data_IF_692563137249
#
_entry.id   IF_692563137249
#
_cell.length_a   1.000
_cell.length_b   1.000
_cell.length_c   1.000
_cell.angle_alpha   90.00
_cell.angle_beta   90.00
_cell.angle_gamma   90.00
#
_symmetry.space_group_name_H-M   'P 1'
#
loop_
_entity.id
_entity.type
_entity.pdbx_description
1 polymer ?
#
# COMPACT_ATOMS: atom_id res chain seq x y z
N UNK A 1 -7.55 12.27 -35.19
CA UNK A 1 -7.39 12.62 -33.75
C UNK A 1 -6.87 11.42 -32.64
N UNK A 2 -5.86 12.07 -32.06
CA UNK A 2 -5.33 11.60 -30.75
C UNK A 2 -6.32 11.08 -29.70
N UNK A 3 -6.31 9.92 -29.63
CA UNK A 3 -6.76 9.24 -28.37
C UNK A 3 -6.19 8.89 -27.36
N UNK A 4 -7.63 10.06 -26.13
CA UNK A 4 -7.32 10.51 -25.36
C UNK A 4 -6.74 9.59 -24.29
N UNK A 5 -5.53 9.26 -23.70
CA UNK A 5 -4.88 8.75 -22.51
C UNK A 5 -6.73 7.88 -21.52
N UNK A 6 -7.14 6.99 -21.71
CA UNK A 6 -8.27 6.42 -21.03
C UNK A 6 -7.97 5.76 -19.49
N UNK A 7 -8.10 6.15 -18.79
CA UNK A 7 -7.25 5.61 -17.83
C UNK A 7 -9.05 5.09 -16.80
N UNK A 8 -9.17 3.84 -16.54
CA UNK A 8 -10.63 2.92 -16.02
C UNK A 8 -10.40 2.76 -14.33
N UNK A 9 -11.12 3.36 -13.93
CA UNK A 9 -11.51 3.34 -12.45
C UNK A 9 -12.21 2.41 -11.94
N UNK A 10 -12.00 1.94 -10.98
CA UNK A 10 -12.13 0.45 -10.00
C UNK A 10 -11.96 0.53 -8.52
N UNK A 11 -13.14 0.72 -8.14
CA UNK A 11 -13.35 0.64 -7.05
C UNK A 11 -13.50 -0.94 -5.81
N UNK A 12 -12.33 -1.28 -5.52
CA UNK A 12 -12.46 -2.84 -5.20
C UNK A 12 -11.79 -2.84 -3.54
N UNK A 13 -12.37 -3.94 -2.40
CA UNK A 13 -11.86 -3.76 -1.02
C UNK A 13 -11.28 -5.61 -0.96
N UNK A 14 -10.13 -5.41 -1.14
CA UNK A 14 -9.57 -6.93 -0.74
C UNK A 14 -9.51 -6.90 1.18
N UNK A 15 -10.06 -7.94 1.27
CA UNK A 15 -9.26 -8.08 2.71
C UNK A 15 -7.93 -8.76 2.86
N UNK A 16 -7.32 -8.63 3.68
CA UNK A 16 -5.76 -9.27 3.70
C UNK A 16 -6.19 -10.21 4.60
N UNK A 17 -7.75 -11.33 5.26
CA UNK A 17 -7.50 -12.34 6.12
C UNK A 17 -7.02 -13.76 4.96
N UNK A 18 -6.70 -13.95 5.64
CA UNK A 18 -6.31 -15.81 5.17
C UNK A 18 -4.76 -16.35 5.42
N UNK A 19 -4.88 -16.74 3.89
CA UNK A 19 -2.97 -17.30 3.89
C UNK A 19 -2.29 -16.15 3.00
N UNK A 20 -1.44 -15.49 2.84
CA UNK A 20 -0.74 -15.20 2.10
C UNK A 20 -0.83 -15.42 0.36
N UNK A 21 -1.12 -17.36 0.17
CA UNK A 21 -1.49 -17.45 -1.18
C UNK A 21 -3.09 -16.84 -1.54
N UNK A 22 -3.85 -17.18 -0.67
CA UNK A 22 -5.25 -16.30 -1.00
C UNK A 22 -5.29 -15.22 -0.99
N UNK A 23 -4.64 -14.14 -0.01
CA UNK A 23 -4.32 -12.51 -0.40
C UNK A 23 -3.91 -12.09 -1.93
N UNK A 24 -3.15 -12.73 -1.94
CA UNK A 24 -2.64 -12.66 -3.52
C UNK A 24 -3.26 -13.06 -4.77
N UNK A 25 -3.71 -14.45 -4.30
CA UNK A 25 -5.03 -14.99 -5.67
C UNK A 25 -5.88 -14.37 -5.88
N UNK A 26 -6.87 -13.14 -4.96
CA UNK A 26 -7.34 -12.66 -4.74
C UNK A 26 -7.24 -11.14 -6.08
N UNK A 27 -6.07 -10.36 -5.50
CA UNK A 27 -5.53 -9.04 -5.56
C UNK A 27 -5.37 -10.02 -7.67
N UNK A 28 -4.60 -10.86 -7.72
CA UNK A 28 -4.47 -11.49 -9.20
C UNK A 28 -4.95 -11.76 -9.98
N UNK A 29 -5.94 -12.45 -9.33
CA UNK A 29 -7.52 -12.72 -9.97
C UNK A 29 -8.40 -11.25 -10.54
N UNK A 30 -8.28 -10.61 -9.87
CA UNK A 30 -9.06 -8.96 -9.90
C UNK A 30 -8.41 -8.49 -11.00
N UNK A 31 -7.14 -8.59 -11.37
CA UNK A 31 -6.30 -7.89 -12.49
C UNK A 31 -6.55 -8.82 -13.69
N UNK A 32 -6.62 -10.18 -13.42
CA UNK A 32 -7.01 -10.93 -14.67
C UNK A 32 -8.31 -10.75 -15.23
N UNK A 33 -9.15 -9.54 -14.88
CA UNK A 33 -10.43 -9.46 -15.63
C UNK A 33 -9.77 -8.02 -16.45
N UNK A 34 -8.91 -7.28 -16.28
CA UNK A 34 -8.43 -6.68 -16.85
C UNK A 34 -8.48 -6.55 -18.82
N UNK A 35 -9.59 -6.03 -19.35
CA UNK A 35 -8.82 -5.83 -21.01
C UNK A 35 -7.83 -5.72 -21.26
N UNK A 36 -7.20 -6.20 -22.62
CA UNK A 36 -5.99 -6.11 -22.61
C UNK A 36 -5.73 -4.38 -23.38
N UNK A 37 -4.37 -4.25 -23.40
CA UNK A 37 -4.22 -2.68 -24.75
C UNK A 37 -3.86 -3.48 -25.73
N UNK A 38 -3.43 -2.68 -26.83
CA UNK A 38 -3.48 -3.02 -28.50
C UNK A 38 -2.24 -2.16 -28.82
N UNK A 39 -1.46 -1.81 -27.65
CA UNK A 39 -0.40 -1.77 -27.53
C UNK A 39 0.53 -0.61 -26.66
N UNK A 40 1.65 0.24 -27.00
CA UNK A 40 2.46 1.50 -26.07
C UNK A 40 1.26 2.21 -25.68
N UNK A 41 1.85 2.99 -24.70
CA UNK A 41 1.44 4.58 -24.71
C UNK A 41 0.07 4.75 -24.89
N UNK A 42 -1.11 5.72 -25.79
CA UNK A 42 -2.25 5.81 -25.47
C UNK A 42 -2.99 4.31 -25.71
N UNK A 43 -2.36 3.30 -26.50
CA UNK A 43 -2.84 2.14 -26.69
C UNK A 43 -2.58 1.49 -25.40
N UNK A 44 -1.86 1.37 -24.47
CA UNK A 44 -2.23 1.01 -23.15
C UNK A 44 -3.42 1.13 -22.50
N UNK A 45 -4.02 -0.04 -22.20
CA UNK A 45 -4.85 -0.11 -20.96
C UNK A 45 -4.42 0.38 -20.06
N UNK A 46 -5.48 1.19 -18.66
CA UNK A 46 -4.57 1.55 -17.71
C UNK A 46 -5.39 1.58 -16.56
N UNK A 47 -5.39 1.08 -15.54
CA UNK A 47 -6.26 0.96 -14.23
C UNK A 47 -5.79 1.61 -13.34
N UNK A 48 -6.95 2.16 -12.70
CA UNK A 48 -6.16 2.91 -11.51
C UNK A 48 -7.77 2.14 -10.25
N UNK A 49 -6.90 1.33 -9.30
CA UNK A 49 -8.33 0.63 -8.42
C UNK A 49 -7.98 1.15 -6.70
N UNK A 50 -9.24 1.74 -6.70
CA UNK A 50 -9.24 2.66 -5.04
C UNK A 50 -9.80 1.22 -4.20
N UNK A 51 -8.65 0.84 -3.68
CA UNK A 51 -8.40 -0.35 -2.67
C UNK A 51 -8.67 0.22 -1.20
N UNK A 52 -8.24 1.26 -0.76
CA UNK A 52 -8.69 1.65 0.70
C UNK A 52 -9.50 3.23 0.89
N UNK A 53 -9.92 3.47 2.06
CA UNK A 53 -11.00 4.89 2.26
C UNK A 53 -10.47 5.28 3.19
N UNK A 54 -9.76 6.26 3.32
CA UNK A 54 -8.84 6.22 4.96
C UNK A 54 -10.08 7.73 5.76
N UNK A 55 -9.97 7.72 6.80
CA UNK A 55 -10.49 8.87 7.69
C UNK A 55 -10.88 9.96 7.35
N UNK A 56 -9.75 10.19 6.28
CA UNK A 56 -9.59 11.79 6.06
C UNK A 56 -10.82 11.84 4.46
N UNK A 57 -11.41 10.75 3.66
CA UNK A 57 -11.92 10.99 2.56
C UNK A 57 -10.69 10.58 1.79
N UNK A 58 -9.76 11.01 1.55
CA UNK A 58 -8.52 10.31 0.59
C UNK A 58 -8.44 8.29 0.64
N UNK A 59 -7.73 8.49 -0.92
CA UNK A 59 -7.99 6.69 -0.96
C UNK A 59 -6.56 6.19 -1.31
N UNK A 60 -6.18 5.50 -0.78
CA UNK A 60 -5.30 4.36 -0.98
C UNK A 60 -5.49 3.58 -2.51
N UNK A 61 -4.70 3.38 -3.95
CA UNK A 61 -4.84 3.06 -4.70
C UNK A 61 -4.01 2.76 -5.38
N UNK A 62 -3.64 1.61 -6.60
CA UNK A 62 -3.11 0.80 -7.22
C UNK A 62 -3.28 1.13 -8.56
N UNK A 63 -2.27 2.32 -9.05
CA UNK A 63 -2.20 2.42 -10.97
C UNK A 63 -1.53 1.09 -11.53
N UNK A 64 -1.94 0.50 -12.77
CA UNK A 64 -1.48 -0.45 -13.50
C UNK A 64 -1.62 -0.09 -15.37
N UNK A 65 -0.88 -0.34 -15.74
CA UNK A 65 0.50 -1.01 -15.78
C UNK A 65 1.31 0.45 -15.28
N UNK A 66 2.15 -0.28 -14.62
CA UNK A 66 3.69 0.65 -14.51
C UNK A 66 5.12 -0.23 -15.17
N UNK A 67 5.87 0.75 -15.15
CA UNK A 67 7.49 -0.39 -14.77
C UNK A 67 7.28 -1.04 -13.90
N UNK A 68 7.74 -2.41 -15.01
CA UNK A 68 7.60 -4.06 -13.94
C UNK A 68 8.92 -3.73 -13.07
N UNK A 69 8.77 -4.24 -11.34
CA UNK A 69 9.76 -4.57 -10.77
C UNK A 69 9.50 -6.06 -10.28
N UNK A 70 10.40 -7.13 -10.96
CA UNK A 70 10.35 -8.10 -10.27
C UNK A 70 9.01 -9.17 -11.20
N UNK A 71 8.90 -8.43 -12.19
CA UNK A 71 7.84 -9.57 -13.36
C UNK A 71 6.39 -8.94 -12.99
N UNK A 72 6.27 -8.19 -11.91
CA UNK A 72 4.77 -7.76 -11.88
C UNK A 72 4.75 -5.97 -11.81
N UNK A 73 3.67 -5.59 -12.22
CA UNK A 73 3.79 -4.24 -12.65
C UNK A 73 2.47 -3.21 -11.89
N UNK A 74 2.27 -3.18 -10.90
CA UNK A 74 1.54 -2.08 -10.27
C UNK A 74 2.73 -0.89 -9.05
N UNK A 75 2.09 0.25 -8.59
CA UNK A 75 2.29 1.16 -7.80
C UNK A 75 1.14 1.49 -7.00
N UNK A 76 1.76 1.63 -5.45
CA UNK A 76 0.58 2.16 -4.04
C UNK A 76 0.76 3.29 -4.47
N UNK A 77 -0.74 4.35 -4.46
CA UNK A 77 -0.52 5.31 -4.20
C UNK A 77 -1.43 6.43 -3.38
N UNK A 78 -1.56 7.22 -2.92
CA UNK A 78 -2.45 7.27 -1.54
C UNK A 78 -2.36 9.30 -2.46
N UNK A 79 -3.88 9.48 -2.36
CA UNK A 79 -4.42 10.83 -2.59
C UNK A 79 -4.00 11.67 -1.67
N UNK A 80 -3.90 13.21 -2.56
CA UNK A 80 -3.89 14.54 -1.97
C UNK A 80 -2.90 14.32 -0.53
N UNK A 81 -1.30 13.53 -1.02
CA UNK A 81 -0.31 13.39 0.01
C UNK A 81 1.00 13.86 -1.23
N UNK A 82 1.74 14.19 -0.03
CA UNK A 82 3.48 14.52 -0.92
C UNK A 82 4.34 13.92 0.13
N UNK A 83 4.65 12.40 -0.28
CA UNK A 83 5.74 11.39 0.35
C UNK A 83 7.07 12.21 0.08
N UNK A 84 7.21 13.14 -0.91
CA UNK A 84 8.72 13.62 -0.79
C UNK A 84 8.46 15.57 -0.81
N UNK A 85 8.03 15.92 0.33
CA UNK A 85 7.64 16.85 0.56
C UNK A 85 8.79 17.98 1.04
N UNK A 86 9.42 19.34 0.75
CA UNK A 86 10.24 19.69 0.76
C UNK A 86 11.43 19.33 0.50
N UNK A 87 11.46 18.16 -0.54
CA UNK A 87 12.52 17.16 -1.48
C UNK A 87 12.90 16.74 -2.75
N UNK A 88 11.83 17.92 -3.29
CA UNK A 88 11.73 18.02 -5.32
C UNK A 88 10.46 17.94 -5.92
N UNK A 89 10.27 17.04 -6.49
CA UNK A 89 9.00 16.83 -7.65
C UNK A 89 8.33 15.83 -6.37
N UNK A 90 6.81 16.18 -6.57
CA UNK A 90 5.35 15.88 -5.46
C UNK A 90 5.48 14.47 -6.14
N UNK A 91 5.45 13.47 -5.24
CA UNK A 91 5.49 11.99 -5.07
C UNK A 91 4.51 11.52 -3.96
N UNK A 92 3.41 11.00 -4.99
CA UNK A 92 2.23 10.75 -3.71
C UNK A 92 2.06 8.66 -3.80
N UNK A 93 3.64 8.29 -4.18
CA UNK A 93 3.61 6.71 -4.18
C UNK A 93 4.74 6.96 -2.82
N UNK A 94 4.40 5.62 -1.92
CA UNK A 94 5.30 5.71 -0.66
C UNK A 94 6.74 5.19 -1.15
N UNK A 95 7.31 5.12 -0.65
CA UNK A 95 8.69 4.31 -0.17
C UNK A 95 8.64 3.44 0.99
N UNK A 96 9.46 2.58 1.04
CA UNK A 96 9.65 1.80 2.50
C UNK A 96 10.17 2.68 3.67
N UNK A 97 11.03 3.47 3.10
CA UNK A 97 11.71 4.35 4.14
C UNK A 97 11.11 5.71 4.63
N UNK A 98 9.70 6.11 3.73
CA UNK A 98 9.17 7.14 4.13
C UNK A 98 8.14 6.53 5.42
N UNK A 99 7.77 5.07 5.52
CA UNK A 99 6.71 4.24 6.26
C UNK A 99 7.37 4.08 7.81
N UNK A 100 9.20 3.37 7.25
CA UNK A 100 9.72 3.07 8.19
C UNK A 100 10.57 4.35 8.95
N UNK A 101 10.57 5.72 8.78
CA UNK A 101 10.96 6.64 9.29
C UNK A 101 9.98 7.28 10.08
N UNK A 102 8.47 7.18 9.55
CA UNK A 102 7.71 7.47 10.61
C UNK A 102 7.23 6.93 11.94
N UNK A 103 7.19 5.54 11.08
CA UNK A 103 7.16 4.22 12.56
C UNK A 103 8.62 4.94 13.63
N UNK A 104 9.63 5.20 13.32
CA UNK A 104 10.75 5.47 14.33
C UNK A 104 10.56 6.76 15.27
N UNK A 105 10.27 7.57 14.25
CA UNK A 105 9.16 9.08 15.09
C UNK A 105 8.46 8.59 16.10
N UNK A 106 7.27 7.65 15.52
CA UNK A 106 6.46 7.28 16.72
C UNK A 106 7.06 6.41 17.59
N UNK A 107 7.71 6.03 17.57
CA UNK A 107 8.14 5.10 18.71
C UNK A 107 8.93 6.13 19.54
N UNK A 108 9.47 6.76 19.14
CA UNK A 108 10.33 7.89 19.80
C UNK A 108 9.42 9.04 20.48
N UNK A 109 8.52 9.43 20.07
CA UNK A 109 7.24 10.07 20.37
C UNK A 109 6.54 9.37 21.58
N UNK A 110 6.28 8.19 21.45
CA UNK A 110 6.01 7.20 22.61
C UNK A 110 5.94 5.62 22.22
N UNK A 111 6.70 4.78 23.16
CA UNK A 111 7.08 3.99 23.16
C UNK A 111 6.05 3.05 23.29
N UNK A 112 5.08 3.39 24.48
CA UNK A 112 3.94 2.45 24.72
C UNK A 112 3.29 2.31 23.74
N UNK A 113 2.19 3.32 23.46
CA UNK A 113 1.53 3.53 22.34
C UNK A 113 2.46 2.62 20.81
N UNK A 114 3.77 2.99 20.69
CA UNK A 114 3.89 2.51 19.25
C UNK A 114 4.14 0.88 19.62
N UNK A 115 4.58 0.28 21.01
CA UNK A 115 4.15 -0.89 21.01
C UNK A 115 2.88 -1.86 20.34
N UNK A 116 1.64 -1.06 20.82
CA UNK A 116 0.21 -1.21 20.46
C UNK A 116 0.31 -1.24 18.78
N UNK A 117 1.07 -0.29 18.39
CA UNK A 117 0.57 0.01 16.38
C UNK A 117 1.74 -1.23 16.16
N UNK A 118 2.35 -1.61 16.75
CA UNK A 118 3.35 -2.67 16.07
C UNK A 118 2.89 -4.01 16.46
N UNK A 119 2.31 -4.11 17.29
CA UNK A 119 1.38 -5.26 17.44
C UNK A 119 0.07 -5.74 16.12
N UNK A 120 -0.77 -4.33 15.91
CA UNK A 120 -1.25 -3.94 14.39
C UNK A 120 -0.99 -4.45 13.31
N UNK A 121 0.76 -3.95 13.12
CA UNK A 121 1.52 -4.14 12.05
C UNK A 121 1.72 -5.50 12.13
N UNK A 122 1.74 -6.29 13.04
CA UNK A 122 2.43 -7.49 13.68
C UNK A 122 1.18 -8.15 12.64
N UNK A 123 -0.38 -8.12 13.30
CA UNK A 123 -1.22 -9.06 12.77
C UNK A 123 -1.62 -8.64 11.27
N UNK A 124 -1.41 -7.59 10.86
CA UNK A 124 -1.43 -7.00 9.03
C UNK A 124 -0.32 -8.35 8.95
N UNK A 125 1.01 -8.23 9.23
CA UNK A 125 2.33 -9.61 8.67
C UNK A 125 1.16 -10.80 8.46
N UNK A 126 0.06 -10.96 9.23
CA UNK A 126 0.23 -12.32 9.44
C UNK A 126 -1.36 -12.22 9.00
N UNK A 127 -1.68 -11.61 8.07
CA UNK A 127 -2.51 -11.61 7.09
C UNK A 127 -4.04 -11.46 8.14
N UNK A 128 -4.17 -10.63 8.46
CA UNK A 128 -5.45 -10.43 9.74
C UNK A 128 -5.41 -8.58 9.03
N UNK A 129 -7.10 -8.93 8.38
CA UNK A 129 -7.33 -7.20 8.05
C UNK A 129 -7.99 -6.87 9.99
N UNK A 130 -7.23 -5.20 9.80
CA UNK A 130 -7.41 -4.28 10.63
C UNK A 130 -8.68 -3.35 10.66
N UNK A 131 -9.45 -3.36 11.86
CA UNK A 131 -10.38 -2.91 12.04
C UNK A 131 -10.39 -1.01 12.25
N UNK A 132 -10.96 -0.32 12.11
CA UNK A 132 -10.73 1.32 12.83
C UNK A 132 -10.58 1.22 14.22
N UNK A 133 -11.63 0.47 15.12
CA UNK A 133 -11.88 0.79 16.50
C UNK A 133 -9.81 -0.41 17.20
N UNK A 134 -9.70 -0.77 16.26
CA UNK A 134 -8.47 -1.22 16.87
C UNK A 134 -6.98 -0.28 17.34
N UNK A 135 -7.01 0.88 16.36
CA UNK A 135 -6.48 1.77 17.20
C UNK A 135 -6.98 3.41 16.74
N UNK A 136 -8.50 3.30 17.57
CA UNK A 136 -9.62 4.51 17.77
C UNK A 136 -8.73 5.27 19.50
N UNK A 137 -7.58 4.48 19.85
CA UNK A 137 -7.55 5.05 20.63
C UNK A 137 -5.73 5.31 21.01
N UNK A 138 -5.14 5.09 19.57
CA UNK A 138 -3.51 5.53 19.44
C UNK A 138 -3.84 6.77 18.27
N UNK A 139 -2.88 7.46 19.05
CA UNK A 139 -2.52 9.19 18.88
C UNK A 139 -1.22 9.66 18.72
N UNK A 140 -0.79 9.88 17.53
CA UNK A 140 0.50 10.30 17.59
C UNK A 140 0.23 11.73 16.83
N UNK A 141 1.28 12.72 17.14
CA UNK A 141 1.77 13.91 16.52
C UNK A 141 2.46 14.00 15.58
N UNK A 142 3.54 12.91 15.18
CA UNK A 142 4.38 13.01 14.51
C UNK A 142 3.80 12.38 12.89
N UNK A 143 4.25 12.38 12.25
CA UNK A 143 4.35 12.15 10.62
C UNK A 143 2.85 11.50 10.15
N UNK A 144 2.66 10.39 9.49
CA UNK A 144 1.06 10.45 8.64
C UNK A 144 -0.10 10.02 9.53
N UNK A 145 -1.04 9.82 9.63
CA UNK A 145 -2.06 9.01 10.25
C UNK A 145 -2.26 7.57 10.32
N UNK A 146 -2.93 7.04 11.43
CA UNK A 146 -2.33 5.56 11.26
C UNK A 146 -3.38 4.68 10.48
N UNK A 147 -4.37 5.23 10.00
CA UNK A 147 -5.08 4.00 8.88
C UNK A 147 -4.69 4.45 7.62
N UNK A 148 -3.88 4.94 7.24
CA UNK A 148 -2.92 5.44 5.99
C UNK A 148 -1.62 5.06 6.07
N UNK A 149 -0.56 4.80 7.88
CA UNK A 149 0.18 4.01 7.70
C UNK A 149 -0.31 2.35 7.61
N UNK A 150 -1.25 1.64 8.43
CA UNK A 150 -1.54 0.56 8.33
C UNK A 150 -2.41 0.33 6.91
N UNK A 151 -2.95 1.07 6.22
CA UNK A 151 -3.59 0.29 4.85
C UNK A 151 -2.32 0.62 3.88
N UNK A 152 -1.11 1.28 3.85
CA UNK A 152 0.08 1.67 2.77
C UNK A 152 0.97 0.03 3.20
N UNK A 153 1.13 -0.12 5.17
CA UNK A 153 1.79 -1.47 5.63
C UNK A 153 1.49 -2.77 4.64
N UNK A 154 0.55 -2.50 4.64
CA UNK A 154 -0.90 -3.89 4.63
C UNK A 154 -0.35 -3.89 2.87
N UNK A 155 -0.41 -3.05 1.63
CA UNK A 155 -0.30 -3.41 0.28
C UNK A 155 1.05 -3.04 0.46
N UNK A 156 2.49 -2.77 0.79
CA UNK A 156 3.25 -3.04 0.69
C UNK A 156 3.69 -4.57 1.10
N UNK A 157 3.15 -5.48 2.30
CA UNK A 157 3.44 -6.87 2.65
C UNK A 157 2.86 -7.42 1.43
N UNK A 158 1.51 -6.91 0.65
CA UNK A 158 0.54 -7.67 -0.37
C UNK A 158 1.79 -7.95 -1.93
N UNK A 159 2.18 -6.14 -1.79
CA UNK A 159 3.27 -5.58 -3.21
C UNK A 159 4.36 -6.99 -3.17
N UNK A 160 4.95 -7.15 -1.80
CA UNK A 160 5.72 -8.40 -1.71
C UNK A 160 5.27 -9.68 -1.60
N UNK A 161 4.60 -9.94 -1.51
CA UNK A 161 3.87 -11.07 -1.89
C UNK A 161 3.81 -11.78 -3.47
N UNK A 162 3.44 -10.75 -3.75
CA UNK A 162 3.07 -10.67 -5.59
C UNK A 162 4.78 -10.80 -6.08
N UNK A 163 5.84 -9.43 -5.89
CA UNK A 163 6.90 -9.52 -6.86
C UNK A 163 7.56 -10.30 -6.30
N UNK A 164 7.65 -10.94 -5.08
CA UNK A 164 8.45 -11.77 -4.30
C UNK A 164 8.17 -12.79 -4.11
N UNK A 165 7.22 -13.75 -5.12
CA UNK A 165 6.55 -14.68 -4.52
C UNK A 165 7.21 -16.41 -3.80
N UNK A 166 8.34 -16.07 -4.67
CA UNK A 166 9.54 -17.63 -4.05
C UNK A 166 10.17 -16.39 -2.98
N UNK A 167 10.47 -15.89 -2.85
CA UNK A 167 11.27 -15.00 -2.05
C UNK A 167 10.56 -14.26 -0.47
N UNK A 168 11.75 -14.06 0.15
CA UNK A 168 11.34 -13.78 1.84
C UNK A 168 11.09 -12.05 1.59
N UNK A 169 10.39 -11.83 0.77
CA UNK A 169 10.22 -10.00 0.55
C UNK A 169 9.48 -9.41 1.91
N UNK A 170 8.37 -9.96 2.14
CA UNK A 170 7.48 -9.51 2.98
C UNK A 170 8.19 -9.72 4.46
N UNK A 171 8.99 -10.74 4.73
CA UNK A 171 9.58 -11.10 5.58
C UNK A 171 11.25 -9.41 6.01
N UNK A 172 12.17 -9.56 4.80
CA UNK A 172 12.21 -8.29 4.82
C UNK A 172 11.75 -6.71 5.14
N UNK A 173 10.52 -6.83 4.28
CA UNK A 173 9.90 -5.47 5.03
C UNK A 173 9.58 -5.68 6.62
N UNK A 174 9.19 -6.44 6.73
CA UNK A 174 8.94 -6.39 8.54
C UNK A 174 9.80 -6.28 9.29
N UNK A 175 11.37 -6.90 8.88
CA UNK A 175 12.91 -6.38 9.45
C UNK A 175 13.06 -4.88 9.50
N UNK A 176 12.57 -4.24 8.47
CA UNK A 176 12.72 -2.57 8.67
C UNK A 176 11.66 -2.12 9.71
N UNK A 177 10.53 -2.63 10.09
CA UNK A 177 9.79 -2.17 10.38
C UNK A 177 10.74 -2.05 12.35
N UNK A 178 10.73 -0.85 12.98
CA UNK A 178 11.73 -0.55 14.08
C UNK A 178 10.52 -1.77 15.20
N UNK A 179 11.54 -2.27 16.19
CA UNK A 179 10.88 -3.40 17.09
C UNK A 179 10.80 -2.12 17.94
N UNK A 180 9.42 -2.43 19.16
CA UNK A 180 9.17 -2.11 20.52
C UNK A 180 10.55 -1.66 21.47
#
# INVERSE_FOLDING_TARGET
MAQSKQIRYITEKFSNSGTRNEVRKRVVEKFMEEKPGTGKGAKTSKYDYYVETLSDGNRIFLTRPTAPKNGFDFLIRVENIDFNEGAGRKRDNPKHEDITNDLKNKKIENPQMYNELYRLIKQVYECKDIVPSSYQNLSFSTGYPLDLILGVIKWFFIEQDIRYWNYSGRGMFMLSVPKP
#
